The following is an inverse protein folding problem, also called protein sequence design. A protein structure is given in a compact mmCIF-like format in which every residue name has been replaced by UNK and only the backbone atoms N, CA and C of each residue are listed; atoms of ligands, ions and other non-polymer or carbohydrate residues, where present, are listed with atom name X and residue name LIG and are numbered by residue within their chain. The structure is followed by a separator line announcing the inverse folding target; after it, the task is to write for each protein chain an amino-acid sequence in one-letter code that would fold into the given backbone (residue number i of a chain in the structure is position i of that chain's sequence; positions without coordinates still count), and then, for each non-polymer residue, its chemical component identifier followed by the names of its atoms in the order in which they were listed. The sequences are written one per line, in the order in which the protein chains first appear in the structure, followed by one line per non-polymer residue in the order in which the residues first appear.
data_IF_717664151967
#
_entry.id   IF_717664151967
#
_cell.length_a   1.000
_cell.length_b   1.000
_cell.length_c   1.000
_cell.angle_alpha   90.00
_cell.angle_beta   90.00
_cell.angle_gamma   90.00
#
_symmetry.space_group_name_H-M   'P 1'
#
loop_
_entity.id
_entity.type
_entity.pdbx_description
1 polymer ?
#
# COMPACT_ATOMS: atom_id res chain seq x y z
N UNK A 1 8.80 33.68 9.35
CA UNK A 1 7.31 33.53 9.24
C UNK A 1 6.45 32.37 8.80
N UNK A 2 7.05 32.63 7.62
CA UNK A 2 6.94 31.51 6.04
C UNK A 2 7.66 30.16 6.00
N UNK A 3 8.39 30.30 6.55
CA UNK A 3 9.02 29.05 6.29
C UNK A 3 8.92 28.37 7.64
N UNK A 4 8.75 28.94 8.54
CA UNK A 4 7.99 27.87 9.57
C UNK A 4 6.68 27.07 9.44
N UNK A 5 5.78 27.64 8.50
CA UNK A 5 4.36 27.25 8.33
C UNK A 5 4.85 26.45 7.42
N UNK A 6 5.29 26.54 6.55
CA UNK A 6 6.05 25.28 5.19
C UNK A 6 6.92 23.74 6.29
N UNK A 7 8.11 24.08 7.14
CA UNK A 7 8.25 22.83 7.53
C UNK A 7 7.10 22.65 8.87
N UNK A 8 6.06 22.92 9.58
CA UNK A 8 5.26 22.52 9.99
C UNK A 8 4.16 21.14 8.93
N UNK A 9 4.02 22.39 7.80
CA UNK A 9 3.27 21.32 6.76
C UNK A 9 3.85 20.07 6.37
N UNK A 10 5.22 20.07 5.60
CA UNK A 10 5.92 19.37 5.34
C UNK A 10 5.50 17.87 6.25
N UNK A 11 5.86 18.55 7.65
CA UNK A 11 6.40 17.23 8.64
C UNK A 11 4.52 16.66 8.41
N UNK A 12 3.07 17.19 8.71
CA UNK A 12 2.07 16.56 8.22
C UNK A 12 1.96 15.77 7.04
N UNK A 13 2.56 16.37 5.89
CA UNK A 13 1.93 15.13 4.72
C UNK A 13 3.19 14.54 4.65
N UNK A 14 4.25 14.35 5.28
CA UNK A 14 5.07 13.00 5.27
C UNK A 14 4.58 12.10 6.37
N UNK A 15 4.19 12.33 7.51
CA UNK A 15 3.41 11.57 8.19
C UNK A 15 1.88 10.63 7.88
N UNK A 16 1.22 11.94 6.69
CA UNK A 16 0.08 11.42 6.29
C UNK A 16 0.49 10.23 5.01
N UNK A 17 1.55 10.87 4.70
CA UNK A 17 2.05 9.26 3.87
C UNK A 17 2.37 8.05 4.00
N UNK A 18 3.25 8.32 5.37
CA UNK A 18 3.19 6.94 5.52
C UNK A 18 2.77 6.33 6.46
N UNK A 19 1.38 6.76 7.27
CA UNK A 19 -0.02 6.25 7.66
C UNK A 19 -0.76 5.55 6.43
N UNK A 20 -0.83 5.93 5.16
CA UNK A 20 -1.31 5.57 4.34
C UNK A 20 -0.20 4.24 3.88
N UNK A 21 0.77 4.33 3.81
CA UNK A 21 1.56 3.21 3.23
C UNK A 21 1.70 1.88 4.40
N UNK A 22 1.30 2.51 5.81
CA UNK A 22 1.36 1.35 6.90
C UNK A 22 0.06 0.75 6.46
N UNK A 23 -1.43 1.73 6.57
CA UNK A 23 -2.79 0.97 6.11
C UNK A 23 -2.86 0.25 5.41
N UNK A 24 -2.13 0.49 4.51
CA UNK A 24 -2.21 -0.60 2.79
C UNK A 24 -1.08 -1.75 2.72
N UNK A 25 -0.47 -1.33 3.75
CA UNK A 25 0.88 -2.75 3.52
C UNK A 25 -0.18 -3.92 4.80
N UNK A 26 -0.71 -3.26 5.60
CA UNK A 26 -1.60 -4.13 6.82
C UNK A 26 -2.66 -5.34 5.83
N UNK A 27 -3.42 -4.43 4.73
CA UNK A 27 -4.59 -4.85 4.61
C UNK A 27 -3.60 -5.66 3.12
N UNK A 28 -3.30 -5.64 2.54
CA UNK A 28 -1.95 -6.04 1.71
C UNK A 28 -1.85 -7.87 2.32
N UNK A 29 -1.21 -7.24 3.40
CA UNK A 29 -0.71 -8.57 4.53
C UNK A 29 -2.06 -9.39 4.49
N UNK A 30 -2.94 -8.76 4.92
CA UNK A 30 -4.25 -9.30 5.60
C UNK A 30 -4.87 -10.13 4.14
N UNK A 31 -5.08 -9.61 3.35
CA UNK A 31 -5.33 -10.73 1.98
C UNK A 31 -4.60 -11.33 1.50
N UNK A 32 -3.36 -11.79 1.68
CA UNK A 32 -2.24 -12.30 1.69
C UNK A 32 -2.40 -13.64 2.73
N UNK A 33 -2.57 -13.28 3.97
CA UNK A 33 -2.58 -14.46 5.19
C UNK A 33 -4.27 -15.14 4.54
N UNK A 34 -5.43 -14.76 4.18
CA UNK A 34 -6.13 -14.92 3.35
C UNK A 34 -6.42 -15.81 2.51
N UNK A 35 -5.63 -15.65 1.04
CA UNK A 35 -5.15 -16.46 0.48
C UNK A 35 -4.33 -17.89 0.63
N UNK A 36 -3.37 -17.65 1.68
CA UNK A 36 -2.42 -18.93 2.16
C UNK A 36 -3.59 -19.82 3.21
N UNK A 37 -4.63 -19.22 3.85
CA UNK A 37 -5.46 -20.39 4.31
C UNK A 37 -6.67 -20.65 3.47
N UNK A 38 -7.04 -20.26 3.03
CA UNK A 38 -8.13 -20.69 1.84
C UNK A 38 -6.82 -20.93 0.58
N UNK A 39 -6.47 -21.98 0.29
CA UNK A 39 -5.63 -22.56 -0.64
C UNK A 39 -7.59 -23.03 -2.16
N UNK A 40 -7.17 -22.19 -3.12
CA UNK A 40 -8.47 -22.65 -4.02
C UNK A 40 -7.61 -22.67 -5.61
N UNK A 41 -8.05 -23.65 -6.19
CA UNK A 41 -7.66 -23.48 -7.78
C UNK A 41 -8.27 -23.42 -8.43
N UNK A 42 -8.20 -22.19 -9.52
CA UNK A 42 -9.20 -21.44 -10.01
C UNK A 42 -8.94 -21.42 -11.79
N UNK A 43 -9.82 -22.11 -12.06
CA UNK A 43 -9.55 -22.48 -13.63
C UNK A 43 -8.58 -23.52 -14.33
N UNK A 44 -8.14 -24.30 -12.96
CA UNK A 44 -6.93 -24.83 -13.32
C UNK A 44 -5.37 -24.83 -12.93
N UNK A 45 -5.36 -23.97 -12.49
CA UNK A 45 -4.39 -22.53 -12.13
C UNK A 45 -4.57 -22.47 -10.50
N UNK A 46 -3.31 -23.60 -10.08
CA UNK A 46 -3.23 -23.85 -8.99
C UNK A 46 -2.12 -22.63 -8.21
N UNK A 47 -2.07 -23.16 -6.42
CA UNK A 47 -0.78 -21.79 -6.13
C UNK A 47 -1.33 -20.69 -5.67
N UNK A 48 -0.25 -19.76 -5.18
CA UNK A 48 -0.43 -18.49 -5.08
C UNK A 48 -1.50 -17.41 -5.67
N UNK A 49 -0.75 -17.83 -6.97
CA UNK A 49 -1.92 -17.06 -8.08
C UNK A 49 -3.36 -17.33 -7.91
N UNK A 50 -3.60 -18.83 -8.08
CA UNK A 50 -4.79 -19.23 -8.11
C UNK A 50 -5.54 -18.88 -7.35
N UNK A 51 -5.23 -19.10 -5.77
CA UNK A 51 -5.75 -18.61 -4.44
C UNK A 51 -6.15 -17.32 -4.62
N UNK A 52 -5.32 -16.33 -4.81
CA UNK A 52 -5.76 -14.65 -5.40
C UNK A 52 -6.93 -14.57 -6.19
N UNK A 53 -6.76 -15.74 -7.47
CA UNK A 53 -7.76 -15.63 -8.44
C UNK A 53 -8.98 -16.06 -7.69
N UNK A 54 -8.84 -17.32 -7.37
CA UNK A 54 -10.02 -18.06 -6.38
C UNK A 54 -11.06 -17.05 -5.40
N UNK A 55 -9.68 -16.22 -4.74
CA UNK A 55 -10.77 -15.45 -3.25
C UNK A 55 -10.86 -14.30 -3.83
N UNK A 56 -11.08 -13.54 -4.98
CA UNK A 56 -11.19 -12.54 -5.73
C UNK A 56 -10.45 -11.23 -4.88
N UNK A 57 -9.53 -11.72 -3.81
CA UNK A 57 -8.52 -10.68 -3.31
C UNK A 57 -7.56 -10.15 -4.17
N UNK A 58 -7.21 -10.61 -5.60
CA UNK A 58 -5.82 -9.88 -6.48
C UNK A 58 -6.40 -8.81 -6.44
N UNK A 59 -7.70 -8.50 -7.30
CA UNK A 59 -8.00 -6.69 -6.99
C UNK A 59 -7.61 -5.74 -6.22
N UNK A 60 -8.31 -6.32 -5.07
CA UNK A 60 -7.78 -5.21 -3.60
C UNK A 60 -6.58 -5.42 -3.75
N UNK A 61 -5.66 -6.80 -3.19
CA UNK A 61 -3.86 -6.34 -3.42
C UNK A 61 -3.61 -5.64 -3.95
N UNK A 62 -3.85 -5.59 -5.33
CA UNK A 62 -3.33 -4.98 -6.96
C UNK A 62 -3.47 -3.33 -6.50
N UNK A 63 -4.91 -2.83 -6.00
CA UNK A 63 -5.10 -1.55 -5.38
C UNK A 63 -4.26 -0.81 -4.48
N UNK A 64 -4.04 -1.97 -3.70
CA UNK A 64 -3.68 -1.54 -2.23
C UNK A 64 -1.85 -1.50 -2.65
N UNK A 65 -1.41 -2.34 -2.93
CA UNK A 65 0.08 -1.91 -3.52
C UNK A 65 0.53 -0.79 -4.53
N UNK A 66 -0.46 -0.51 -5.29
CA UNK A 66 -0.69 0.62 -5.87
C UNK A 66 -0.57 1.76 -5.45
N UNK A 67 -1.34 1.50 -4.20
CA UNK A 67 -1.67 2.93 -3.37
C UNK A 67 -0.53 3.15 -2.09
N UNK A 68 -0.05 1.96 -1.87
CA UNK A 68 1.28 2.24 -1.08
C UNK A 68 2.51 2.56 -1.34
N UNK A 69 2.90 2.31 -3.24
CA UNK A 69 3.66 2.91 -4.13
C UNK A 69 3.47 4.46 -4.07
N UNK A 70 2.21 5.15 -4.02
CA UNK A 70 1.94 6.36 -4.12
C UNK A 70 2.27 7.40 -2.55
N UNK A 71 1.55 6.54 -1.71
CA UNK A 71 2.14 6.71 -0.29
C UNK A 71 3.68 6.99 -0.47
N UNK A 72 4.77 6.05 -0.92
CA UNK A 72 5.96 5.93 -0.44
C UNK A 72 6.49 6.80 -1.98
N UNK A 73 6.19 6.83 -2.87
CA UNK A 73 6.35 8.47 -3.74
C UNK A 73 6.27 10.05 -3.13
N UNK A 74 4.73 9.62 -2.50
CA UNK A 74 5.09 11.19 -1.52
C UNK A 74 5.31 11.79 -0.41
N UNK A 75 6.08 10.32 0.06
CA UNK A 75 6.95 11.13 1.38
C UNK A 75 8.55 10.66 0.67
N UNK A 76 8.86 10.14 -0.59
CA UNK A 76 10.36 10.36 -1.16
C UNK A 76 10.11 11.59 -1.63
N UNK A 77 9.08 12.26 -2.38
CA UNK A 77 8.82 13.64 -2.84
C UNK A 77 8.84 14.77 -1.81
N UNK A 78 8.13 14.54 -1.18
CA UNK A 78 8.46 15.30 0.26
C UNK A 78 9.89 15.24 0.93
N UNK A 79 10.47 14.31 1.46
CA UNK A 79 12.10 13.73 1.62
C UNK A 79 12.77 14.46 0.73
N UNK A 80 12.95 14.90 -0.58
CA UNK A 80 13.81 15.26 -1.35
C UNK A 80 13.73 16.35 -1.81
N UNK A 81 12.36 17.13 -1.75
CA UNK A 81 12.10 18.69 -1.76
C UNK A 81 13.13 19.35 -1.07
N UNK A 82 13.82 20.00 -2.02
CA UNK A 82 14.94 21.08 -1.86
C UNK A 82 13.91 22.16 -1.53
N UNK A 83 14.47 23.23 -0.61
CA UNK A 83 13.61 24.18 -0.07
C UNK A 83 13.60 25.08 -1.29
#
# INVERSE_FOLDING_TARGET
MTAILEGIWVNKKMVFGILVTVAEFVFSAFCFIYTIMNPCIYNGIGGLMGSFLGADTLVPFIVSTVVMCIGLLLCFVEAYRKD
#
